data_IF_463462454096
#
_entry.id   IF_463462454096
#
_cell.length_a   1.000
_cell.length_b   1.000
_cell.length_c   1.000
_cell.angle_alpha   90.00
_cell.angle_beta   90.00
_cell.angle_gamma   90.00
#
_symmetry.space_group_name_H-M   'P 1'
#
loop_
_entity.id
_entity.type
_entity.pdbx_description
1 polymer ?
#
# COMPACT_ATOMS: atom_id res chain seq x y z
N UNK A 1 -20.91 -21.36 32.83
CA UNK A 1 -21.34 -20.40 31.74
C UNK A 1 -20.14 -20.98 30.21
N UNK A 2 -20.54 -21.17 29.04
CA UNK A 2 -20.34 -21.16 28.12
C UNK A 2 -19.46 -20.34 27.87
N UNK A 3 -18.50 -20.14 27.24
CA UNK A 3 -17.70 -18.76 26.89
C UNK A 3 -17.71 -18.80 25.11
N UNK A 4 -18.50 -17.70 24.96
CA UNK A 4 -19.04 -17.48 23.68
C UNK A 4 -17.98 -17.39 22.96
N UNK A 5 -17.50 -18.06 21.94
CA UNK A 5 -16.71 -18.25 20.84
C UNK A 5 -16.66 -17.29 19.96
N UNK A 6 -17.90 -16.72 19.47
CA UNK A 6 -18.73 -16.05 18.22
C UNK A 6 -19.15 -14.90 18.95
N UNK A 7 -19.12 -13.81 19.15
CA UNK A 7 -19.76 -11.89 19.01
C UNK A 7 -19.74 -11.40 17.92
N UNK A 8 -21.23 -11.48 17.78
CA UNK A 8 -21.56 -10.12 16.27
C UNK A 8 -22.16 -8.67 17.32
N UNK A 9 -21.43 -7.91 16.99
CA UNK A 9 -21.72 -6.77 17.27
C UNK A 9 -22.40 -5.80 16.19
N UNK A 10 -23.60 -5.01 16.03
CA UNK A 10 -24.47 -4.31 15.19
C UNK A 10 -23.30 -2.59 15.19
N UNK A 11 -22.89 -2.32 14.35
CA UNK A 11 -22.15 -0.63 13.98
C UNK A 11 -23.42 0.14 13.14
N UNK A 12 -22.67 1.57 13.26
CA UNK A 12 -23.39 2.19 11.99
C UNK A 12 -23.10 1.91 10.61
N UNK A 13 -21.77 1.33 10.45
CA UNK A 13 -21.13 0.45 9.15
C UNK A 13 -21.88 -0.91 8.87
N UNK A 14 -22.49 -1.37 9.76
CA UNK A 14 -22.91 -2.79 9.62
C UNK A 14 -22.54 -3.87 10.37
N UNK A 15 -22.30 -5.25 10.79
CA UNK A 15 -22.00 -5.42 11.82
C UNK A 15 -20.20 -5.86 11.59
N UNK A 16 -20.37 -6.31 13.37
CA UNK A 16 -18.52 -6.74 13.40
C UNK A 16 -18.33 -8.08 14.32
N UNK A 17 -17.78 -8.99 13.39
CA UNK A 17 -18.04 -10.28 14.13
C UNK A 17 -16.58 -10.45 14.81
N UNK A 18 -16.61 -10.77 16.00
CA UNK A 18 -15.25 -11.37 16.78
C UNK A 18 -15.14 -12.25 16.75
N UNK A 19 -14.21 -13.38 16.71
CA UNK A 19 -13.90 -15.01 16.60
C UNK A 19 -12.90 -14.88 18.07
N UNK A 20 -13.31 -15.86 19.36
CA UNK A 20 -12.38 -16.14 20.14
C UNK A 20 -11.29 -16.65 19.46
N UNK A 21 -9.76 -16.16 19.88
CA UNK A 21 -8.52 -16.21 19.63
C UNK A 21 -7.65 -17.73 19.78
N UNK A 22 -8.48 -18.20 21.10
CA UNK A 22 -8.11 -18.82 22.26
C UNK A 22 -8.91 -20.24 22.17
N UNK A 23 -9.92 -20.29 21.39
CA UNK A 23 -10.58 -21.88 21.03
C UNK A 23 -10.01 -22.80 20.00
N UNK A 24 -10.42 -24.06 19.85
CA UNK A 24 -9.94 -24.88 19.01
C UNK A 24 -10.81 -23.85 17.81
N UNK A 25 -10.14 -24.62 16.23
CA UNK A 25 -10.08 -24.02 15.40
C UNK A 25 -11.80 -24.59 14.90
N UNK A 26 -11.99 -26.28 14.88
CA UNK A 26 -12.97 -26.78 15.02
C UNK A 26 -14.34 -26.35 15.60
N UNK A 27 -14.22 -26.45 16.98
CA UNK A 27 -14.97 -25.47 17.65
C UNK A 27 -15.71 -24.47 17.43
N UNK A 28 -15.00 -23.50 17.33
CA UNK A 28 -15.24 -22.11 16.62
C UNK A 28 -15.85 -21.94 15.39
N UNK A 29 -15.37 -23.00 13.96
CA UNK A 29 -16.28 -23.41 13.16
C UNK A 29 -17.79 -23.29 13.55
N UNK A 30 -17.92 -24.43 14.19
CA UNK A 30 -19.18 -25.45 14.39
C UNK A 30 -19.91 -23.75 15.06
N UNK A 31 -19.54 -22.93 16.39
CA UNK A 31 -20.12 -22.13 16.92
C UNK A 31 -20.37 -21.40 15.96
N UNK A 32 -19.54 -20.64 14.78
CA UNK A 32 -19.89 -19.62 14.16
C UNK A 32 -20.76 -20.03 12.76
N UNK A 33 -20.86 -21.53 12.42
CA UNK A 33 -22.11 -21.76 11.57
C UNK A 33 -23.61 -21.83 12.55
N UNK A 34 -23.84 -22.39 13.59
CA UNK A 34 -25.13 -22.15 14.60
C UNK A 34 -25.42 -20.47 14.60
N UNK A 35 -24.14 -19.48 14.95
CA UNK A 35 -24.40 -17.98 14.92
C UNK A 35 -24.86 -17.18 14.07
N UNK A 36 -24.34 -17.58 12.58
CA UNK A 36 -24.67 -17.53 11.50
C UNK A 36 -26.14 -17.61 10.60
N UNK A 37 -26.74 -19.26 11.01
CA UNK A 37 -28.03 -19.74 11.24
C UNK A 37 -28.62 -18.92 11.94
N UNK A 38 -28.53 -18.70 13.58
CA UNK A 38 -29.43 -17.84 14.03
C UNK A 38 -29.65 -16.25 14.04
N UNK A 39 -29.02 -15.75 13.09
CA UNK A 39 -29.31 -14.54 13.06
C UNK A 39 -29.97 -14.25 11.80
N UNK A 40 -31.52 -13.59 12.25
CA UNK A 40 -32.77 -13.71 11.18
C UNK A 40 -32.46 -12.04 11.04
N UNK A 41 -31.71 -11.74 10.05
CA UNK A 41 -30.66 -10.58 9.08
C UNK A 41 -31.60 -10.04 8.77
N UNK A 42 -32.82 -9.17 8.32
CA UNK A 42 -33.30 -8.85 6.79
C UNK A 42 -32.59 -7.76 6.17
N UNK A 43 -32.17 -8.40 4.77
CA UNK A 43 -31.31 -8.22 3.57
C UNK A 43 -30.03 -8.19 4.02
N UNK A 44 -29.34 -7.74 3.02
CA UNK A 44 -27.54 -7.78 2.78
C UNK A 44 -27.01 -6.37 3.25
N UNK A 45 -26.31 -7.91 4.31
CA UNK A 45 -25.28 -6.48 5.43
C UNK A 45 -23.67 -7.06 5.73
N UNK A 46 -23.32 -5.65 5.77
CA UNK A 46 -21.46 -6.11 5.39
C UNK A 46 -21.08 -6.17 7.18
N UNK A 47 -20.26 -7.32 6.85
CA UNK A 47 -19.71 -7.91 7.96
C UNK A 47 -18.10 -7.41 7.91
N UNK A 48 -17.62 -7.66 8.91
CA UNK A 48 -16.03 -6.79 9.31
C UNK A 48 -16.09 -8.10 10.36
N UNK A 49 -14.80 -9.13 9.83
CA UNK A 49 -14.44 -9.98 10.51
C UNK A 49 -13.15 -10.12 11.09
N UNK A 50 -13.02 -9.85 12.69
CA UNK A 50 -12.18 -9.87 13.33
C UNK A 50 -11.77 -11.17 13.89
N UNK A 51 -10.45 -11.53 13.93
CA UNK A 51 -9.75 -12.59 14.46
C UNK A 51 -9.06 -12.59 15.59
N UNK A 52 -8.98 -11.19 15.90
CA UNK A 52 -7.79 -11.07 17.33
C UNK A 52 -6.22 -11.48 17.18
N UNK A 53 -5.78 -12.48 17.81
CA UNK A 53 -4.57 -12.65 18.09
C UNK A 53 -4.23 -13.98 17.10
N UNK A 54 -5.87 -14.87 16.45
CA UNK A 54 -5.70 -16.19 15.98
C UNK A 54 -4.84 -15.44 14.53
N UNK A 55 -4.01 -16.41 14.15
CA UNK A 55 -3.59 -17.21 12.82
C UNK A 55 -4.25 -17.86 12.17
N UNK A 56 -5.12 -17.33 11.19
CA UNK A 56 -5.84 -18.43 10.06
C UNK A 56 -4.69 -18.50 8.45
N UNK A 57 -4.77 -20.04 8.36
CA UNK A 57 -4.21 -19.79 7.06
C UNK A 57 -4.90 -19.41 5.74
N UNK A 58 -4.58 -18.83 4.70
CA UNK A 58 -5.51 -18.95 3.41
C UNK A 58 -6.50 -19.72 3.48
N UNK A 59 -6.44 -20.90 3.39
CA UNK A 59 -7.98 -21.93 3.37
C UNK A 59 -8.30 -21.36 4.59
N UNK A 60 -8.12 -21.56 5.72
CA UNK A 60 -9.05 -21.63 6.69
C UNK A 60 -9.78 -20.10 6.77
N UNK A 61 -9.17 -19.07 6.43
CA UNK A 61 -9.87 -17.72 5.98
C UNK A 61 -10.66 -18.16 4.64
N UNK A 62 -10.72 -18.33 3.57
CA UNK A 62 -12.01 -19.43 2.86
C UNK A 62 -12.86 -19.80 3.17
N UNK A 63 -12.43 -20.44 4.43
CA UNK A 63 -13.70 -21.42 5.13
C UNK A 63 -14.59 -20.86 5.65
N UNK A 64 -14.05 -19.97 6.78
CA UNK A 64 -14.98 -19.06 7.67
C UNK A 64 -15.51 -17.99 6.82
N UNK A 65 -15.01 -17.12 5.81
CA UNK A 65 -15.64 -16.24 4.81
C UNK A 65 -16.78 -16.86 4.37
N UNK A 66 -16.60 -18.59 3.74
CA UNK A 66 -17.68 -19.26 2.90
C UNK A 66 -18.82 -19.42 3.68
N UNK A 67 -18.92 -19.55 4.92
CA UNK A 67 -19.39 -20.13 5.76
C UNK A 67 -20.45 -18.75 6.36
N UNK A 68 -19.92 -17.36 6.57
CA UNK A 68 -20.40 -16.22 6.63
C UNK A 68 -21.25 -15.63 5.80
N UNK A 69 -20.61 -16.44 4.73
CA UNK A 69 -21.44 -15.87 2.89
C UNK A 69 -22.75 -16.73 2.78
N UNK A 70 -22.79 -17.94 2.82
CA UNK A 70 -24.01 -19.16 2.93
C UNK A 70 -25.08 -18.64 3.02
N UNK A 71 -25.26 -17.84 3.96
CA UNK A 71 -26.61 -17.43 4.10
C UNK A 71 -27.47 -16.01 3.28
N UNK A 72 -26.60 -16.04 2.22
CA UNK A 72 -26.50 -14.39 1.27
C UNK A 72 -27.02 -12.94 1.93
N UNK A 73 -27.26 -13.14 2.97
CA UNK A 73 -27.61 -11.95 4.13
C UNK A 73 -26.56 -11.36 4.25
N UNK A 74 -24.84 -12.10 4.48
CA UNK A 74 -24.00 -11.39 5.06
C UNK A 74 -22.85 -11.38 4.11
N UNK A 75 -21.98 -10.26 4.21
CA UNK A 75 -20.77 -10.05 2.86
C UNK A 75 -19.63 -9.35 3.96
N UNK A 76 -18.75 -10.23 3.55
CA UNK A 76 -17.69 -10.03 4.65
C UNK A 76 -16.71 -9.22 3.61
N UNK A 77 -17.03 -7.56 4.08
CA UNK A 77 -15.74 -6.57 3.60
C UNK A 77 -14.79 -6.08 3.79
N UNK A 78 -14.02 -6.54 4.94
CA UNK A 78 -13.32 -6.69 5.62
C UNK A 78 -12.61 -7.75 6.82
N UNK A 79 -11.25 -8.28 6.38
CA UNK A 79 -10.62 -9.18 7.69
C UNK A 79 -9.98 -8.19 8.44
N UNK A 80 -9.86 -8.36 9.64
CA UNK A 80 -8.74 -8.06 10.59
C UNK A 80 -8.20 -8.72 11.50
N UNK A 81 -6.77 -8.67 11.63
CA UNK A 81 -5.98 -9.63 12.44
C UNK A 81 -5.13 -8.68 13.07
N UNK A 82 -4.77 -9.16 14.42
CA UNK A 82 -3.68 -8.49 14.90
C UNK A 82 -1.97 -9.51 14.80
N UNK A 83 -2.49 -10.57 13.99
CA UNK A 83 -1.16 -11.21 13.82
C UNK A 83 -0.61 -11.07 12.56
N UNK A 84 0.29 -10.80 12.22
CA UNK A 84 1.21 -11.46 10.93
C UNK A 84 2.25 -12.34 10.89
N UNK A 85 2.49 -12.91 9.92
CA UNK A 85 3.25 -13.93 9.74
C UNK A 85 4.89 -13.07 9.98
N UNK A 86 6.26 -13.78 9.89
CA UNK A 86 7.14 -13.33 10.35
C UNK A 86 7.50 -12.89 8.46
N UNK A 87 7.31 -13.31 7.50
CA UNK A 87 7.66 -12.96 6.19
C UNK A 87 6.74 -11.40 6.01
N UNK A 88 5.74 -11.42 6.58
CA UNK A 88 4.59 -10.29 6.29
C UNK A 88 4.99 -8.91 7.04
N UNK A 89 5.60 -9.18 8.19
CA UNK A 89 6.24 -8.05 8.84
C UNK A 89 7.45 -7.98 8.32
N UNK A 90 8.59 -8.75 8.09
CA UNK A 90 9.78 -8.41 7.22
C UNK A 90 9.83 -7.66 5.95
N UNK A 91 8.25 -8.14 5.89
CA UNK A 91 8.01 -7.49 4.19
C UNK A 91 7.73 -6.03 4.61
N UNK A 92 6.76 -6.15 5.49
CA UNK A 92 5.83 -4.54 6.00
C UNK A 92 7.29 -3.71 6.59
N UNK A 93 8.22 -4.17 7.39
CA UNK A 93 9.45 -3.54 7.90
C UNK A 93 10.35 -3.22 6.80
N UNK A 94 10.38 -3.51 5.45
CA UNK A 94 11.29 -3.70 4.35
C UNK A 94 10.63 -2.53 3.37
N UNK A 95 9.33 -2.61 3.49
CA UNK A 95 8.47 -1.75 2.52
C UNK A 95 8.39 -0.28 3.47
N UNK A 96 8.48 0.04 4.87
CA UNK A 96 8.27 1.08 5.81
C UNK A 96 9.92 1.56 6.00
N UNK A 97 10.92 1.08 5.25
CA UNK A 97 12.67 1.60 5.46
C UNK A 97 12.33 2.85 4.55
N UNK A 98 13.14 3.73 5.72
CA UNK A 98 13.42 4.93 4.99
C UNK A 98 15.04 5.39 4.94
N UNK A 99 15.32 5.30 3.62
CA UNK A 99 17.06 6.14 3.55
C UNK A 99 17.07 7.05 3.23
N UNK A 100 18.30 7.57 3.99
CA UNK A 100 18.57 9.09 3.67
C UNK A 100 20.17 9.40 3.23
N UNK A 101 20.25 9.79 2.06
CA UNK A 101 21.55 10.11 1.17
C UNK A 101 21.96 11.62 1.31
N UNK A 102 22.77 12.00 2.16
CA UNK A 102 23.40 13.71 1.87
C UNK A 102 24.61 13.41 0.56
N UNK A 103 24.81 13.91 -0.04
CA UNK A 103 25.32 14.10 -1.17
C UNK A 103 24.73 14.59 -2.45
N UNK A 104 26.05 14.22 -3.63
CA UNK A 104 26.06 14.17 -4.67
C UNK A 104 26.02 13.00 -5.82
N UNK A 105 24.67 12.20 -6.05
CA UNK A 105 24.86 10.73 -6.49
C UNK A 105 25.66 11.12 -8.08
N UNK A 106 26.89 10.76 -8.06
CA UNK A 106 27.62 10.82 -9.34
C UNK A 106 27.55 9.87 -10.54
N UNK A 107 27.97 10.34 -11.48
CA UNK A 107 27.50 9.49 -13.10
C UNK A 107 28.49 8.13 -12.97
N UNK A 108 27.41 7.20 -12.81
CA UNK A 108 27.77 5.67 -12.57
C UNK A 108 27.91 5.30 -11.70
N UNK A 109 27.03 5.83 -10.44
CA UNK A 109 27.10 5.34 -9.27
C UNK A 109 25.32 5.16 -9.31
N UNK A 110 25.02 4.24 -8.35
CA UNK A 110 23.44 3.74 -8.12
C UNK A 110 23.86 3.21 -6.72
N UNK A 111 22.49 4.09 -6.34
CA UNK A 111 21.69 4.38 -5.10
C UNK A 111 20.11 3.13 -5.08
N UNK A 112 20.54 2.36 -3.65
CA UNK A 112 19.28 1.62 -3.73
C UNK A 112 18.59 1.77 -2.39
N UNK A 113 17.45 1.38 -2.24
CA UNK A 113 16.47 1.50 -1.13
C UNK A 113 15.25 0.49 -1.32
N UNK A 114 15.36 -0.77 -0.30
CA UNK A 114 13.92 -1.59 -0.34
C UNK A 114 12.88 -0.33 -0.15
N UNK A 115 12.48 0.20 0.98
CA UNK A 115 11.66 1.31 0.82
C UNK A 115 12.24 2.88 0.11
N UNK A 116 11.53 3.73 0.92
CA UNK A 116 11.76 5.23 0.50
C UNK A 116 13.23 5.47 0.23
N UNK A 117 13.25 6.66 -0.48
CA UNK A 117 14.83 7.00 -0.49
C UNK A 117 14.65 8.70 -0.84
N UNK A 118 15.78 9.33 0.03
CA UNK A 118 15.67 10.44 0.26
C UNK A 118 16.74 11.16 -0.09
N UNK A 119 17.21 11.88 -1.29
CA UNK A 119 18.61 12.43 -1.32
C UNK A 119 18.68 13.91 -0.67
N UNK A 120 19.77 14.07 -0.31
CA UNK A 120 19.78 15.82 0.10
C UNK A 120 20.74 16.05 -0.51
N UNK A 121 21.31 16.36 -1.52
CA UNK A 121 21.72 17.00 -2.90
C UNK A 121 21.37 16.57 -4.09
N UNK A 122 21.78 16.31 -5.55
CA UNK A 122 21.80 16.30 -6.45
C UNK A 122 22.35 15.09 -7.16
N UNK A 123 21.48 14.35 -7.98
CA UNK A 123 21.37 12.97 -8.94
C UNK A 123 22.08 13.74 -10.08
N UNK A 124 23.46 13.42 -10.55
CA UNK A 124 23.60 13.92 -11.93
C UNK A 124 23.56 13.26 -13.50
N UNK A 125 23.51 13.62 -14.09
CA UNK A 125 23.56 12.81 -15.51
C UNK A 125 24.26 11.03 -15.09
N UNK A 126 23.66 10.82 -15.51
CA UNK A 126 23.86 8.97 -15.32
C UNK A 126 24.07 8.31 -14.18
N UNK A 127 23.86 9.01 -13.31
CA UNK A 127 23.39 8.99 -11.71
C UNK A 127 21.98 8.16 -11.70
N UNK A 128 22.41 7.28 -10.62
CA UNK A 128 21.01 6.35 -10.58
C UNK A 128 20.47 5.96 -9.37
N UNK A 129 19.10 6.59 -8.92
CA UNK A 129 18.31 6.46 -7.71
C UNK A 129 17.01 5.34 -8.02
N UNK A 130 17.49 4.49 -7.03
CA UNK A 130 16.19 3.26 -7.07
C UNK A 130 15.72 2.87 -5.73
N UNK A 131 14.36 2.93 -5.45
CA UNK A 131 13.56 2.96 -4.55
C UNK A 131 12.79 1.78 -4.89
N UNK A 132 12.42 0.52 -3.70
CA UNK A 132 11.28 -0.17 -3.57
C UNK A 132 9.59 0.59 -3.37
N UNK A 133 10.32 1.69 -2.45
CA UNK A 133 8.79 3.04 -2.39
C UNK A 133 9.42 3.97 -3.21
N UNK A 134 8.80 5.27 -2.59
CA UNK A 134 8.75 6.34 -3.35
C UNK A 134 10.62 6.77 -3.51
N UNK A 135 10.65 8.07 -4.50
CA UNK A 135 12.39 8.71 -4.68
C UNK A 135 11.78 10.19 -4.20
N UNK A 136 12.82 10.92 -3.35
CA UNK A 136 12.73 12.17 -2.89
C UNK A 136 13.82 12.51 -3.21
N UNK A 137 14.35 14.08 -4.08
CA UNK A 137 15.56 14.68 -4.11
C UNK A 137 15.24 15.87 -3.71
N UNK A 138 15.72 16.68 -2.31
CA UNK A 138 15.63 17.66 -2.31
C UNK A 138 17.27 18.38 -3.01
N UNK A 139 17.22 18.77 -4.30
CA UNK A 139 17.90 19.15 -5.16
C UNK A 139 17.42 19.09 -6.58
N UNK A 140 18.47 18.87 -7.37
CA UNK A 140 18.48 18.93 -8.96
C UNK A 140 18.40 17.42 -9.11
N UNK A 141 17.40 16.76 -9.82
CA UNK A 141 17.42 15.53 -10.32
C UNK A 141 17.65 15.39 -12.16
N UNK A 142 18.93 15.03 -12.43
CA UNK A 142 19.51 15.09 -13.54
C UNK A 142 19.67 13.53 -14.55
N UNK A 143 19.36 12.59 -13.26
CA UNK A 143 19.87 11.31 -14.25
C UNK A 143 18.79 10.59 -13.90
N UNK A 144 18.61 9.47 -13.43
CA UNK A 144 17.55 8.74 -13.44
C UNK A 144 17.57 7.90 -12.02
N UNK A 145 15.93 8.12 -12.01
CA UNK A 145 15.24 8.11 -11.13
C UNK A 145 13.99 7.03 -11.40
N UNK A 146 14.62 5.39 -10.11
CA UNK A 146 12.91 4.66 -10.69
C UNK A 146 12.42 4.43 -8.62
N UNK A 147 11.42 4.69 -8.99
CA UNK A 147 10.52 4.40 -7.92
C UNK A 147 9.40 3.61 -7.69
N UNK A 148 9.22 2.24 -6.94
CA UNK A 148 7.97 1.37 -6.64
C UNK A 148 8.87 -0.02 -7.60
N UNK A 149 10.42 0.14 -7.29
CA UNK A 149 11.03 -1.35 -8.13
C UNK A 149 10.03 -2.82 -7.75
N UNK A 150 9.52 -2.71 -6.68
CA UNK A 150 8.59 -4.39 -6.42
C UNK A 150 7.83 -4.02 -7.00
N UNK A 151 6.66 -3.31 -7.86
CA UNK A 151 5.81 -2.95 -8.57
C UNK A 151 4.42 -2.14 -7.85
N UNK A 152 5.06 -1.49 -7.04
CA UNK A 152 4.18 -0.28 -6.68
C UNK A 152 3.95 0.64 -7.03
N UNK A 153 2.91 0.63 -7.97
CA UNK A 153 2.58 1.74 -8.85
C UNK A 153 1.77 2.96 -8.44
N UNK A 154 1.88 2.95 -6.74
CA UNK A 154 1.11 4.25 -6.29
C UNK A 154 2.87 4.88 -5.56
N UNK A 155 4.00 4.42 -5.76
CA UNK A 155 5.09 5.49 -5.55
C UNK A 155 5.21 6.43 -6.53
N UNK A 156 6.00 7.54 -6.38
CA UNK A 156 6.15 8.63 -6.54
C UNK A 156 7.41 9.10 -6.77
N UNK A 157 7.75 9.47 -7.76
CA UNK A 157 9.18 10.54 -7.73
C UNK A 157 9.27 12.19 -7.42
N UNK A 158 9.56 12.68 -6.45
CA UNK A 158 9.69 14.17 -6.36
C UNK A 158 11.33 14.69 -6.23
N UNK A 159 10.82 16.02 -6.63
CA UNK A 159 12.39 16.58 -7.09
C UNK A 159 12.62 18.96 -6.85
N UNK A 160 13.18 18.97 -6.32
CA UNK A 160 13.21 20.21 -6.04
C UNK A 160 13.07 20.96 -7.26
N UNK A 161 13.93 20.16 -8.67
CA UNK A 161 14.12 20.59 -9.97
C UNK A 161 14.19 19.24 -10.98
N UNK A 162 13.45 18.95 -11.33
CA UNK A 162 13.08 18.23 -12.23
C UNK A 162 13.96 17.79 -13.67
N UNK A 163 14.93 17.41 -13.48
CA UNK A 163 15.75 17.57 -15.02
C UNK A 163 16.26 16.12 -15.86
N UNK A 164 15.22 15.56 -15.22
CA UNK A 164 15.74 13.66 -15.31
C UNK A 164 15.94 13.57 -17.03
N UNK A 165 17.33 12.18 -17.06
CA UNK A 165 16.76 11.68 -18.21
C UNK A 165 16.02 10.62 -18.61
N UNK A 166 16.18 10.16 -17.33
CA UNK A 166 14.82 8.86 -17.54
C UNK A 166 13.73 8.65 -15.90
N UNK A 167 12.48 8.75 -16.20
CA UNK A 167 11.92 8.29 -15.04
C UNK A 167 10.81 6.84 -15.04
N UNK A 168 11.03 5.93 -14.21
CA UNK A 168 10.44 5.02 -13.77
C UNK A 168 9.37 5.03 -12.55
N UNK A 169 8.46 4.29 -12.99
CA UNK A 169 7.39 3.98 -11.75
C UNK A 169 7.11 2.47 -11.94
N UNK A 170 7.18 1.65 -11.09
CA UNK A 170 6.83 0.26 -10.97
C UNK A 170 7.27 -0.10 -12.30
N UNK A 171 6.63 -0.58 -13.27
CA UNK A 171 6.60 -0.93 -14.97
C UNK A 171 7.01 0.41 -15.79
N UNK A 172 6.31 0.87 -15.31
CA UNK A 172 6.27 2.81 -16.22
C UNK A 172 7.28 3.25 -16.58
N UNK A 173 7.97 3.34 -17.86
CA UNK A 173 9.35 4.09 -18.19
C UNK A 173 8.64 5.53 -18.83
N UNK A 174 9.46 6.20 -18.97
CA UNK A 174 9.08 7.99 -19.24
C UNK A 174 10.79 7.93 -19.73
N UNK A 175 11.10 8.53 -21.08
CA UNK A 175 12.25 8.72 -21.11
C UNK A 175 12.00 10.50 -21.31
N UNK A 176 12.93 11.44 -20.96
CA UNK A 176 12.39 12.77 -21.00
C UNK A 176 13.18 13.91 -21.94
N UNK A 177 12.50 14.21 -22.36
CA UNK A 177 12.51 15.44 -23.73
C UNK A 177 12.67 16.65 -23.00
N UNK A 178 13.79 17.57 -23.74
CA UNK A 178 13.90 18.47 -23.36
C UNK A 178 12.82 19.96 -23.14
N UNK A 179 11.29 19.38 -24.08
CA UNK A 179 10.34 19.80 -23.76
C UNK A 179 9.69 19.24 -22.83
N UNK A 180 9.82 17.86 -22.21
CA UNK A 180 9.26 17.79 -20.92
C UNK A 180 9.70 18.49 -19.95
N UNK A 181 10.97 18.13 -19.68
CA UNK A 181 11.94 19.22 -18.23
C UNK A 181 12.01 20.33 -18.75
N UNK A 182 11.70 21.33 -20.18
CA UNK A 182 11.14 22.61 -19.95
C UNK A 182 9.84 23.02 -18.82
N UNK A 183 8.58 22.11 -19.42
CA UNK A 183 6.89 22.10 -19.50
C UNK A 183 7.46 22.03 -18.02
N UNK A 184 7.53 20.89 -17.28
CA UNK A 184 7.69 20.57 -16.10
C UNK A 184 8.10 21.55 -14.81
N UNK A 185 9.37 22.03 -15.55
CA UNK A 185 10.54 23.18 -14.41
C UNK A 185 10.06 24.65 -14.48
N UNK A 186 8.79 24.88 -14.96
CA UNK A 186 8.03 26.26 -15.14
C UNK A 186 7.48 26.37 -13.41
N UNK A 187 7.28 25.41 -13.13
CA UNK A 187 6.99 25.38 -11.60
C UNK A 187 8.41 24.68 -10.43
N UNK A 188 8.59 24.91 -9.33
CA UNK A 188 9.27 23.92 -7.76
C UNK A 188 8.46 23.22 -7.55
N UNK A 189 9.27 22.27 -7.59
CA UNK A 189 8.62 20.92 -5.92
C UNK A 189 7.81 20.15 -6.90
N UNK A 190 8.36 19.71 -8.12
CA UNK A 190 7.31 18.47 -9.00
C UNK A 190 7.64 17.27 -8.41
N UNK A 191 6.29 16.61 -8.81
CA UNK A 191 6.67 15.58 -8.36
C UNK A 191 5.67 14.26 -9.67
N UNK A 192 6.49 13.37 -9.90
CA UNK A 192 5.63 12.03 -10.95
C UNK A 192 5.20 11.02 -10.40
N UNK A 193 4.06 11.07 -10.58
CA UNK A 193 3.41 9.48 -10.43
C UNK A 193 2.42 8.79 -11.29
N UNK A 194 2.21 7.62 -11.29
CA UNK A 194 1.01 7.14 -12.71
C UNK A 194 -0.58 7.68 -11.94
N UNK A 195 -0.87 8.32 -13.19
CA UNK A 195 -2.13 9.09 -13.37
C UNK A 195 -3.28 7.79 -13.52
N UNK A 196 -4.44 8.79 -13.47
CA UNK A 196 -6.03 7.74 -13.53
C UNK A 196 -5.61 6.57 -14.78
N UNK A 197 -4.66 7.47 -16.00
CA UNK A 197 -4.71 6.48 -17.44
C UNK A 197 -3.78 5.55 -17.22
N UNK A 198 -3.02 5.28 -16.28
CA UNK A 198 -2.13 4.36 -16.17
C UNK A 198 -0.59 5.10 -16.47
N UNK A 199 -0.78 6.24 -16.96
CA UNK A 199 0.98 6.77 -17.14
C UNK A 199 1.51 7.80 -16.44
N UNK A 200 2.34 7.62 -16.48
CA UNK A 200 3.24 8.55 -16.01
C UNK A 200 2.94 9.81 -15.94
N UNK A 201 2.52 10.87 -14.87
CA UNK A 201 1.70 12.49 -15.10
C UNK A 201 2.70 13.09 -14.07
N UNK A 202 3.22 14.32 -14.28
CA UNK A 202 3.70 15.51 -13.64
C UNK A 202 2.34 16.36 -13.08
N UNK A 203 3.04 16.87 -11.19
CA UNK A 203 2.11 17.96 -10.84
C UNK A 203 2.84 18.53 -9.87
N UNK A 204 2.34 19.45 -9.29
CA UNK A 204 3.03 19.89 -8.13
C UNK A 204 3.18 19.26 -6.83
N UNK A 205 4.13 19.30 -5.73
CA UNK A 205 4.05 18.11 -4.45
C UNK A 205 2.59 18.68 -3.96
N UNK A 206 2.31 20.07 -3.94
CA UNK A 206 0.89 20.33 -3.01
C UNK A 206 -0.58 19.72 -3.85
N UNK A 207 -0.40 19.67 -5.16
CA UNK A 207 -1.48 19.01 -5.58
C UNK A 207 -1.76 17.58 -5.15
N UNK A 208 -0.98 16.76 -4.93
CA UNK A 208 -0.80 14.94 -4.47
C UNK A 208 -2.01 14.60 -4.09
N UNK A 209 -2.66 15.86 -2.79
CA UNK A 209 -4.11 16.05 -2.03
C UNK A 209 -5.36 15.25 -3.17
N UNK A 210 -5.08 15.91 -4.45
CA UNK A 210 -6.25 15.20 -5.35
C UNK A 210 -6.46 14.14 -5.69
N UNK A 211 -5.06 13.57 -5.40
CA UNK A 211 -4.97 11.99 -6.03
C UNK A 211 -4.38 10.91 -4.67
N UNK A 212 -5.08 11.63 -3.58
CA UNK A 212 -4.94 10.84 -2.31
C UNK A 212 -5.41 8.83 -2.78
N UNK A 213 -6.37 9.08 -3.80
CA UNK A 213 -6.60 7.71 -3.98
C UNK A 213 -5.93 6.67 -4.87
N UNK A 214 -4.67 7.48 -5.59
CA UNK A 214 -4.15 7.02 -6.33
C UNK A 214 -2.70 6.94 -6.07
N UNK A 215 -2.27 7.63 -4.80
CA UNK A 215 -1.24 8.00 -4.00
C UNK A 215 -0.96 7.59 -2.77
N UNK A 216 -0.78 7.03 -2.06
CA UNK A 216 -0.20 6.66 -1.07
C UNK A 216 -0.17 7.63 -0.11
N UNK A 217 -0.66 9.15 0.29
CA UNK A 217 -0.57 9.81 1.30
C UNK A 217 -0.32 9.35 2.71
N UNK A 218 0.76 9.29 3.56
CA UNK A 218 0.88 9.17 4.66
C UNK A 218 0.27 10.27 5.87
#
# INVERSE_FOLDING_TARGET
MKKQLVNMKGTKDGFVLRLDDQCAYGELVEELKNKVLEGGIDGKVDVQLYLGYRYCTEEQLNELIKIIEETEQLIVSKVQSEVLTVHESNQKMFESQQDTYIGVVRSGQILRSSGDITIIGNVNPNGRVEAGGNVYVLGRLKGIAHAGMQGNKEAIIAASRFEATHIMIADQVQVMSDEHVKAINQVEMTCAFIGYDGRITYDQIHALKKYSTIVKCV
#
